data_IF_292319274651
#
_entry.id   IF_292319274651
#
_cell.length_a   1.000
_cell.length_b   1.000
_cell.length_c   1.000
_cell.angle_alpha   90.00
_cell.angle_beta   90.00
_cell.angle_gamma   90.00
#
_symmetry.space_group_name_H-M   'P 1'
#
loop_
_entity.id
_entity.type
_entity.pdbx_description
1 polymer ?
#
# COMPACT_ATOMS: atom_id res chain seq x y z
N UNK A 1 50.38 27.01 55.79
CA UNK A 1 50.47 27.80 54.56
C UNK A 1 49.54 27.03 53.47
N UNK A 2 48.81 28.16 53.42
CA UNK A 2 47.98 27.68 51.80
C UNK A 2 48.04 27.80 51.05
N UNK A 3 48.08 26.91 50.14
CA UNK A 3 49.08 26.54 48.54
C UNK A 3 47.48 27.37 47.51
N UNK A 4 47.68 28.44 47.00
CA UNK A 4 46.73 28.89 46.57
C UNK A 4 47.65 28.14 44.78
N UNK A 5 46.16 27.49 44.09
CA UNK A 5 46.33 26.76 43.02
C UNK A 5 45.55 27.63 41.96
N UNK A 6 46.58 28.19 40.60
CA UNK A 6 45.67 28.81 40.06
C UNK A 6 44.91 28.22 39.27
N UNK A 7 44.36 28.43 38.61
CA UNK A 7 43.58 27.53 37.90
C UNK A 7 43.76 28.30 36.66
N UNK A 8 44.36 27.90 35.21
CA UNK A 8 44.14 28.91 33.78
C UNK A 8 43.24 28.44 33.34
N UNK A 9 42.19 29.50 32.95
CA UNK A 9 40.80 29.13 32.41
C UNK A 9 41.20 28.56 30.73
N UNK A 10 40.72 27.27 30.54
CA UNK A 10 41.17 26.81 28.89
C UNK A 10 40.74 27.85 28.07
N UNK A 11 41.46 27.81 27.02
CA UNK A 11 41.98 28.89 25.89
C UNK A 11 40.11 28.44 25.69
N UNK A 12 38.99 29.35 25.29
CA UNK A 12 38.18 29.30 24.63
C UNK A 12 38.07 29.81 23.44
N UNK A 13 39.27 30.22 22.29
CA UNK A 13 39.24 30.57 21.35
C UNK A 13 38.80 30.08 20.06
N UNK A 14 39.65 28.71 19.98
CA UNK A 14 39.49 28.09 18.70
C UNK A 14 38.70 26.79 18.78
N UNK A 15 38.64 25.72 19.76
CA UNK A 15 37.82 25.08 19.91
C UNK A 15 36.00 25.41 19.22
N UNK A 16 35.60 26.53 19.71
CA UNK A 16 34.01 26.77 19.54
C UNK A 16 34.06 26.72 18.18
N UNK A 17 34.98 27.35 17.22
CA UNK A 17 35.31 27.40 15.94
C UNK A 17 35.60 26.17 14.82
N UNK A 18 36.17 25.60 15.69
CA UNK A 18 36.50 24.21 15.32
C UNK A 18 34.78 23.29 15.14
N UNK A 19 34.48 23.63 16.13
CA UNK A 19 33.06 22.55 16.22
C UNK A 19 32.12 23.13 15.47
N UNK A 20 31.95 24.48 15.32
CA UNK A 20 31.16 25.03 14.19
C UNK A 20 31.59 25.26 12.86
N UNK A 21 32.53 24.93 12.54
CA UNK A 21 33.26 24.73 11.08
C UNK A 21 32.97 23.09 10.84
N UNK A 22 33.46 21.93 11.72
CA UNK A 22 32.46 20.44 11.54
C UNK A 22 31.40 19.88 11.33
N UNK A 23 30.30 21.21 12.14
CA UNK A 23 28.80 21.36 12.36
C UNK A 23 28.45 21.46 11.34
N UNK A 24 29.06 22.91 10.41
CA UNK A 24 28.61 23.25 9.44
C UNK A 24 28.69 22.49 8.17
N UNK A 25 29.93 21.83 8.13
CA UNK A 25 30.86 20.59 7.34
C UNK A 25 29.57 19.53 7.39
N UNK A 26 28.93 19.15 8.06
CA UNK A 26 28.00 17.78 8.49
C UNK A 26 26.94 18.10 8.20
N UNK A 27 25.98 19.27 8.20
CA UNK A 27 25.32 19.85 7.85
C UNK A 27 25.46 19.95 6.39
N UNK A 28 26.01 20.37 5.65
CA UNK A 28 26.58 21.02 4.05
C UNK A 28 26.32 19.23 3.42
N UNK A 29 26.89 18.62 3.93
CA UNK A 29 27.03 16.77 3.51
C UNK A 29 26.07 16.47 3.72
N UNK A 30 25.05 16.95 4.82
CA UNK A 30 23.58 15.99 4.60
C UNK A 30 22.75 16.62 3.70
N UNK A 31 23.04 17.86 3.55
CA UNK A 31 22.05 18.35 2.80
C UNK A 31 22.32 18.56 1.24
N UNK A 32 23.20 17.95 1.17
CA UNK A 32 24.04 17.58 -0.49
C UNK A 32 23.45 16.00 -0.82
N UNK A 33 23.75 15.23 0.38
CA UNK A 33 23.25 13.95 0.31
C UNK A 33 21.60 14.09 0.14
N UNK A 34 21.03 14.81 0.88
CA UNK A 34 19.32 15.12 0.89
C UNK A 34 18.70 15.28 -0.74
N UNK A 35 19.58 16.56 -1.37
CA UNK A 35 19.26 17.09 -2.56
C UNK A 35 19.47 16.11 -3.92
N UNK A 36 21.08 15.58 -3.20
CA UNK A 36 21.50 14.33 -4.83
C UNK A 36 19.97 13.27 -4.62
N UNK A 37 19.73 13.17 -3.31
CA UNK A 37 18.83 11.73 -3.25
C UNK A 37 17.19 12.52 -3.91
N UNK A 38 16.93 13.45 -3.32
CA UNK A 38 15.71 14.53 -3.71
C UNK A 38 15.35 14.13 -5.19
N UNK A 39 16.61 14.08 -5.91
CA UNK A 39 15.89 14.30 -7.24
C UNK A 39 15.71 12.79 -7.55
N UNK A 40 16.31 11.73 -6.85
CA UNK A 40 15.85 10.39 -7.10
C UNK A 40 14.75 9.98 -6.52
N UNK A 41 13.07 10.65 -6.45
CA UNK A 41 12.08 10.74 -6.42
C UNK A 41 11.79 10.14 -7.68
N UNK A 42 12.03 9.12 -8.45
CA UNK A 42 11.05 8.49 -9.54
C UNK A 42 9.85 8.46 -8.67
N UNK A 43 9.27 9.18 -9.01
CA UNK A 43 7.58 9.23 -9.20
C UNK A 43 7.18 8.08 -10.21
N UNK A 44 7.30 7.42 -9.35
CA UNK A 44 6.69 5.71 -9.99
C UNK A 44 5.29 6.37 -10.75
N UNK A 45 5.43 7.02 -12.13
CA UNK A 45 4.09 7.64 -12.72
C UNK A 45 2.90 6.47 -12.87
N UNK A 46 1.95 7.32 -11.62
CA UNK A 46 0.85 6.20 -12.20
C UNK A 46 -0.10 6.38 -13.27
N UNK A 47 -0.17 5.27 -14.19
CA UNK A 47 -0.60 5.41 -15.33
C UNK A 47 -2.17 5.61 -14.88
N UNK A 48 -2.66 6.41 -16.54
CA UNK A 48 -3.85 7.29 -16.40
C UNK A 48 -5.40 6.30 -15.99
N UNK A 49 -5.22 4.80 -15.92
CA UNK A 49 -6.17 4.03 -15.06
C UNK A 49 -5.39 3.37 -13.83
N UNK A 50 -4.49 3.69 -13.50
CA UNK A 50 -4.11 3.28 -12.12
C UNK A 50 -4.71 4.29 -10.74
N UNK A 51 -4.60 3.85 -9.67
CA UNK A 51 -5.20 4.88 -9.02
C UNK A 51 -4.36 4.73 -7.74
N UNK A 52 -3.57 5.44 -7.04
CA UNK A 52 -2.78 5.79 -5.86
C UNK A 52 -3.26 4.91 -4.63
N UNK A 53 -3.27 3.81 -4.15
CA UNK A 53 -4.16 3.69 -2.83
C UNK A 53 -3.80 4.56 -1.67
N UNK A 54 -2.91 5.28 -1.61
CA UNK A 54 -2.95 6.30 -0.28
C UNK A 54 -3.43 7.63 -0.83
N UNK A 55 -3.63 7.84 -1.80
CA UNK A 55 -3.85 9.59 -1.96
C UNK A 55 -5.37 9.57 -2.90
N UNK A 56 -5.86 8.63 -3.73
CA UNK A 56 -7.28 8.68 -4.80
C UNK A 56 -8.21 7.56 -3.94
N UNK A 57 -7.89 7.25 -2.78
CA UNK A 57 -8.85 6.14 -2.26
C UNK A 57 -9.23 6.80 -0.95
N UNK A 58 -10.87 6.63 -0.56
CA UNK A 58 -11.44 7.48 0.37
C UNK A 58 -11.36 5.98 1.73
N UNK A 59 -11.40 6.82 2.52
CA UNK A 59 -11.25 6.01 4.02
C UNK A 59 -11.93 4.37 3.79
N UNK A 60 -12.97 4.28 4.08
CA UNK A 60 -13.76 2.96 3.48
C UNK A 60 -12.85 2.28 2.21
N UNK A 61 -12.37 2.50 0.83
CA UNK A 61 -11.66 2.35 -0.01
C UNK A 61 -10.57 1.66 0.70
N UNK A 62 -10.03 2.58 1.53
CA UNK A 62 -9.14 2.18 2.17
C UNK A 62 -8.51 1.08 2.75
N UNK A 63 -10.05 1.29 3.56
CA UNK A 63 -10.45 -0.23 4.33
C UNK A 63 -10.53 -1.63 3.95
N UNK A 64 -11.05 -1.84 2.27
CA UNK A 64 -11.74 -2.63 2.18
C UNK A 64 -10.09 -3.14 1.38
N UNK A 65 -9.54 -2.14 0.64
CA UNK A 65 -8.03 -2.94 -0.15
C UNK A 65 -7.08 -3.33 0.98
N UNK A 66 -7.11 -2.83 2.22
CA UNK A 66 -6.32 -3.40 3.05
C UNK A 66 -7.18 -4.82 3.44
N UNK A 67 -7.65 -4.74 3.59
CA UNK A 67 -8.95 -6.49 4.04
C UNK A 67 -8.41 -6.70 3.03
N UNK A 68 -8.45 -6.67 1.67
CA UNK A 68 -8.13 -7.67 0.62
C UNK A 68 -6.73 -8.02 0.50
N UNK A 69 -5.86 -7.23 0.79
CA UNK A 69 -4.61 -7.36 1.01
C UNK A 69 -4.05 -8.55 2.30
N UNK A 70 -4.80 -8.61 3.10
CA UNK A 70 -5.27 -9.71 4.23
C UNK A 70 -5.34 -10.62 3.48
N UNK A 71 -6.52 -11.00 3.17
CA UNK A 71 -7.15 -11.95 2.49
C UNK A 71 -7.10 -12.50 1.54
N UNK A 72 -5.91 -11.80 0.56
CA UNK A 72 -4.94 -12.53 -0.37
C UNK A 72 -4.03 -13.49 -0.34
N UNK A 73 -3.80 -12.71 1.07
CA UNK A 73 -2.42 -13.85 1.71
C UNK A 73 -2.44 -14.89 2.23
N UNK A 74 -3.90 -15.32 2.55
CA UNK A 74 -4.78 -16.33 3.23
C UNK A 74 -5.47 -17.15 2.02
N UNK A 75 -6.09 -16.18 0.73
CA UNK A 75 -6.36 -17.40 -0.48
C UNK A 75 -5.31 -18.07 -1.07
N UNK A 76 -4.25 -17.65 -0.91
CA UNK A 76 -3.40 -18.15 -1.65
C UNK A 76 -2.20 -19.07 -0.92
N UNK A 77 -2.46 -19.19 0.02
CA UNK A 77 -1.92 -20.33 1.17
C UNK A 77 -2.79 -21.38 0.98
N UNK A 78 -4.22 -21.47 1.15
CA UNK A 78 -5.18 -22.72 0.89
C UNK A 78 -5.14 -22.89 -0.43
N UNK A 79 -5.13 -21.82 -1.84
CA UNK A 79 -5.07 -22.80 -2.85
C UNK A 79 -3.78 -23.39 -3.62
N UNK A 80 -2.44 -23.38 -2.82
CA UNK A 80 -1.50 -24.74 -2.62
C UNK A 80 -2.32 -25.58 -2.06
N UNK A 81 -2.82 -25.46 -0.95
CA UNK A 81 -3.05 -26.66 -0.35
C UNK A 81 -3.84 -27.45 -1.09
N UNK A 82 -5.73 -26.97 -1.25
CA UNK A 82 -6.64 -27.12 -2.12
C UNK A 82 -6.90 -27.44 -3.30
N UNK A 83 -6.14 -26.51 -4.00
CA UNK A 83 -5.81 -26.44 -5.67
C UNK A 83 -7.33 -25.55 -6.36
N UNK A 84 -7.28 -25.61 -5.46
CA UNK A 84 -9.04 -24.51 -5.89
C UNK A 84 -9.00 -23.13 -4.94
N UNK A 85 -9.91 -21.97 -5.70
CA UNK A 85 -10.25 -21.03 -4.51
C UNK A 85 -11.22 -20.98 -3.25
N UNK A 86 -10.94 -20.78 -2.54
CA UNK A 86 -11.51 -20.62 -1.20
C UNK A 86 -13.28 -20.05 -1.47
N UNK A 87 -14.16 -20.86 -1.66
CA UNK A 87 -15.51 -19.81 -1.36
C UNK A 87 -15.57 -18.72 -0.07
N UNK A 88 -16.64 -18.09 -0.79
CA UNK A 88 -16.65 -16.86 0.02
C UNK A 88 -17.46 -17.32 1.28
N UNK A 89 -18.29 -18.06 1.57
CA UNK A 89 -19.13 -18.65 2.64
C UNK A 89 -17.92 -19.29 3.51
N UNK A 90 -16.72 -19.40 3.27
CA UNK A 90 -15.61 -20.19 4.56
C UNK A 90 -15.17 -19.30 4.63
N UNK A 91 -14.69 -17.71 3.60
CA UNK A 91 -13.82 -16.63 4.33
C UNK A 91 -14.48 -15.98 5.37
N UNK A 92 -15.72 -16.20 4.98
CA UNK A 92 -17.24 -15.15 5.93
C UNK A 92 -16.84 -16.31 6.84
N UNK A 93 -17.65 -17.26 7.12
CA UNK A 93 -17.51 -18.12 8.80
C UNK A 93 -16.28 -17.75 9.02
N UNK A 94 -14.95 -17.91 9.04
CA UNK A 94 -13.61 -17.82 9.49
C UNK A 94 -13.57 -16.48 9.76
N UNK A 95 -14.44 -15.52 9.33
CA UNK A 95 -14.39 -13.94 9.77
C UNK A 95 -13.49 -13.49 9.46
N UNK A 96 -13.00 -13.63 7.94
CA UNK A 96 -11.97 -12.75 7.38
C UNK A 96 -12.60 -11.76 6.83
N UNK A 97 -12.26 -10.51 6.99
CA UNK A 97 -12.87 -9.01 6.12
C UNK A 97 -12.34 -9.34 4.76
N UNK A 98 -13.14 -8.48 4.01
CA UNK A 98 -13.94 -7.85 3.43
C UNK A 98 -15.26 -9.27 3.50
N UNK A 99 -15.12 -10.33 3.68
CA UNK A 99 -16.04 -11.12 3.44
C UNK A 99 -16.92 -11.27 4.21
N UNK A 100 -16.52 -11.22 5.39
CA UNK A 100 -17.40 -11.00 6.41
C UNK A 100 -18.57 -9.68 6.86
N UNK A 101 -19.77 -10.19 7.32
CA UNK A 101 -20.70 -9.13 7.39
C UNK A 101 -20.84 -8.67 8.76
N UNK A 102 -20.54 -7.71 9.53
CA UNK A 102 -20.40 -7.38 10.39
C UNK A 102 -20.85 -5.94 10.46
N UNK A 103 -20.82 -4.89 11.87
CA UNK A 103 -21.13 -3.88 12.39
C UNK A 103 -19.82 -3.09 11.45
N UNK A 104 -19.29 -3.60 11.04
CA UNK A 104 -18.19 -2.27 10.20
C UNK A 104 -18.74 -2.50 8.81
N UNK A 105 -19.33 -3.27 7.87
CA UNK A 105 -19.61 -3.05 7.21
C UNK A 105 -20.46 -2.53 6.37
N UNK A 106 -21.27 -2.06 7.19
CA UNK A 106 -22.04 -0.95 6.36
C UNK A 106 -21.70 0.20 6.17
N UNK A 107 -20.44 0.82 7.08
CA UNK A 107 -19.43 2.13 6.69
C UNK A 107 -17.94 1.70 5.77
N UNK A 108 -18.40 0.27 5.36
CA UNK A 108 -17.07 -0.13 4.28
C UNK A 108 -18.34 0.16 2.76
N UNK A 109 -19.33 -0.09 2.74
CA UNK A 109 -19.75 -0.06 1.44
C UNK A 109 -20.76 -1.50 1.09
N UNK A 110 -21.07 -2.25 2.51
CA UNK A 110 -21.92 -3.34 2.74
C UNK A 110 -21.37 -4.42 1.58
N UNK A 111 -20.55 -4.41 0.66
CA UNK A 111 -19.90 -5.82 -0.50
C UNK A 111 -20.85 -6.74 -0.48
N UNK A 112 -21.33 -7.10 -1.76
CA UNK A 112 -21.57 -8.89 -1.57
C UNK A 112 -20.81 -9.03 -2.89
N UNK A 113 -20.32 -9.93 -2.22
CA UNK A 113 -19.21 -11.15 -2.80
C UNK A 113 -19.40 -12.14 -3.57
N UNK A 114 -18.92 -12.19 -4.56
CA UNK A 114 -19.16 -13.56 -5.44
C UNK A 114 -17.51 -14.01 -5.79
N UNK A 115 -17.83 -15.67 -6.35
CA UNK A 115 -16.77 -15.66 -6.63
C UNK A 115 -16.83 -15.79 -8.00
N UNK A 116 -15.64 -15.56 -8.92
CA UNK A 116 -15.55 -15.89 -10.53
C UNK A 116 -14.76 -16.87 -11.46
N UNK A 117 -15.10 -18.36 -11.47
CA UNK A 117 -14.72 -19.07 -11.34
C UNK A 117 -13.71 -19.40 -10.64
N UNK A 118 -12.54 -19.43 -11.06
CA UNK A 118 -11.10 -19.68 -10.56
C UNK A 118 -10.29 -18.80 -10.65
N UNK A 119 -10.64 -17.19 -10.87
CA UNK A 119 -9.80 -16.26 -11.39
C UNK A 119 -9.82 -15.07 -10.41
N UNK A 120 -11.25 -14.92 -9.72
CA UNK A 120 -11.25 -13.81 -9.22
C UNK A 120 -12.39 -13.79 -8.02
N UNK A 121 -12.40 -12.80 -7.10
CA UNK A 121 -13.20 -12.25 -6.32
C UNK A 121 -14.13 -10.90 -6.30
N UNK A 122 -14.85 -10.58 -6.69
CA UNK A 122 -16.08 -9.11 -7.14
C UNK A 122 -16.92 -9.19 -5.61
N UNK A 123 -16.54 -7.76 -5.63
CA UNK A 123 -17.51 -6.95 -4.31
C UNK A 123 -18.21 -6.28 -5.04
N UNK A 124 -19.56 -6.31 -5.30
CA UNK A 124 -20.68 -5.42 -6.14
C UNK A 124 -20.96 -4.66 -4.60
N UNK A 125 -20.99 -3.07 -4.89
CA UNK A 125 -21.16 -2.32 -4.09
C UNK A 125 -22.80 -1.67 -4.14
N UNK A 126 -23.53 -1.87 -3.01
CA UNK A 126 -24.47 -1.22 -3.00
C UNK A 126 -24.70 0.01 -2.85
N UNK A 127 -23.57 0.66 -2.13
CA UNK A 127 -23.85 1.95 -1.87
C UNK A 127 -22.06 2.41 -2.29
N UNK A 128 -21.77 3.14 -3.57
CA UNK A 128 -20.75 3.19 -4.51
C UNK A 128 -20.37 4.89 -4.07
N UNK A 129 -21.40 5.36 -3.14
CA UNK A 129 -21.57 7.02 -2.83
C UNK A 129 -19.98 6.65 -1.72
N UNK A 130 -20.06 5.41 -0.49
CA UNK A 130 -19.50 5.03 0.27
C UNK A 130 -18.15 4.53 0.01
N UNK A 131 -18.00 3.36 -0.89
CA UNK A 131 -16.82 2.59 -1.12
C UNK A 131 -17.85 2.08 -3.05
N UNK A 132 -17.04 2.03 -3.95
CA UNK A 132 -16.70 1.34 -5.01
C UNK A 132 -17.00 -0.18 -5.08
N UNK A 133 -16.92 -0.61 -6.07
CA UNK A 133 -17.06 -2.27 -6.34
C UNK A 133 -15.51 -2.44 -6.44
N UNK A 134 -15.31 -3.65 -6.24
CA UNK A 134 -13.91 -4.02 -5.79
C UNK A 134 -14.15 -5.40 -6.96
N UNK A 135 -12.59 -5.77 -7.48
CA UNK A 135 -12.44 -7.43 -8.51
C UNK A 135 -10.97 -7.46 -8.08
N UNK A 136 -10.82 -8.69 -6.78
CA UNK A 136 -9.49 -9.22 -6.81
C UNK A 136 -9.45 -10.55 -7.53
N UNK A 137 -8.21 -10.15 -8.55
CA UNK A 137 -8.07 -10.46 -9.81
C UNK A 137 -6.79 -12.32 -8.96
N UNK A 138 -6.90 -12.94 -9.30
CA UNK A 138 -5.89 -14.17 -8.53
C UNK A 138 -5.06 -14.22 -9.51
N UNK A 139 -3.54 -14.03 -9.56
CA UNK A 139 -2.81 -14.71 -10.22
C UNK A 139 -2.36 -16.12 -10.57
N UNK A 140 -2.10 -16.38 -11.84
CA UNK A 140 -1.77 -18.21 -11.85
C UNK A 140 -0.81 -18.55 -10.61
N UNK A 141 0.38 -17.76 -11.11
CA UNK A 141 1.29 -17.76 -10.47
C UNK A 141 1.55 -17.72 -8.78
N UNK A 142 2.01 -18.20 -7.95
CA UNK A 142 2.32 -18.34 -6.36
C UNK A 142 3.07 -16.47 -6.31
N UNK A 143 3.91 -16.23 -6.90
CA UNK A 143 4.65 -15.11 -6.53
C UNK A 143 4.21 -13.62 -6.90
N UNK A 144 3.19 -13.86 -7.47
CA UNK A 144 2.05 -12.75 -7.68
C UNK A 144 1.83 -11.96 -7.07
N UNK A 145 1.94 -10.32 -6.54
CA UNK A 145 0.91 -9.39 -5.87
C UNK A 145 -0.50 -9.38 -6.18
N UNK A 146 -0.82 -9.13 -4.64
CA UNK A 146 -2.77 -8.91 -4.99
C UNK A 146 -2.86 -7.93 -6.35
N UNK A 147 -3.47 -8.01 -7.20
CA UNK A 147 -4.29 -6.96 -7.95
C UNK A 147 -5.81 -7.29 -7.88
N UNK A 148 -5.82 -5.81 -7.36
CA UNK A 148 -6.97 -4.67 -6.78
C UNK A 148 -7.52 -3.59 -7.92
N UNK A 149 -8.84 -4.28 -8.30
CA UNK A 149 -9.21 -3.01 -9.29
C UNK A 149 -10.30 -2.65 -8.50
N UNK A 150 -10.94 -1.32 -8.94
CA UNK A 150 -12.00 -0.19 -8.46
C UNK A 150 -12.81 0.21 -9.44
N UNK A 151 -14.13 0.23 -8.93
CA UNK A 151 -15.18 0.72 -9.80
C UNK A 151 -16.14 1.72 -9.11
N UNK A 152 -16.28 3.04 -9.24
CA UNK A 152 -17.16 4.06 -8.55
C UNK A 152 -18.95 3.95 -9.28
N UNK A 153 -18.55 3.34 -10.45
CA UNK A 153 -19.88 3.28 -11.20
C UNK A 153 -21.13 2.02 -9.97
N UNK A 154 -22.24 3.11 -9.95
CA UNK A 154 -23.46 2.53 -9.51
C UNK A 154 -23.77 1.27 -10.35
N UNK A 155 -23.94 0.96 -11.51
CA UNK A 155 -24.11 -0.07 -12.44
C UNK A 155 -22.88 -1.04 -12.61
N UNK A 156 -21.10 -1.12 -12.01
CA UNK A 156 -20.68 -1.84 -11.77
C UNK A 156 -20.75 -3.67 -12.43
N UNK A 157 -20.28 -3.43 -13.62
CA UNK A 157 -20.27 -4.97 -14.60
C UNK A 157 -18.96 -5.13 -14.64
N UNK A 158 -18.78 -6.61 -15.06
CA UNK A 158 -17.25 -7.28 -15.01
C UNK A 158 -17.19 -7.78 -16.15
N UNK A 159 -16.56 -7.70 -17.24
CA UNK A 159 -16.24 -8.15 -18.79
C UNK A 159 -16.05 -9.55 -18.66
N UNK A 160 -16.55 -10.66 -19.72
CA UNK A 160 -16.34 -12.21 -19.83
C UNK A 160 -14.63 -11.86 -19.62
N UNK A 161 -14.27 -11.42 -20.44
CA UNK A 161 -12.54 -11.06 -20.31
C UNK A 161 -11.76 -10.06 -19.26
N UNK A 162 -11.22 -11.00 -18.36
CA UNK A 162 -10.64 -10.29 -16.92
C UNK A 162 -9.45 -9.71 -17.18
N UNK A 163 -9.04 -9.85 -18.59
CA UNK A 163 -7.69 -8.74 -18.83
C UNK A 163 -7.40 -7.04 -18.90
N UNK A 164 -6.52 -6.87 -18.38
CA UNK A 164 -6.17 -5.28 -17.99
C UNK A 164 -7.10 -4.58 -18.91
N UNK A 165 -6.81 -4.73 -20.09
CA UNK A 165 -7.43 -3.91 -21.25
C UNK A 165 -9.02 -3.73 -21.30
N UNK A 166 -9.58 -5.36 -20.79
CA UNK A 166 -11.06 -5.24 -20.98
C UNK A 166 -11.96 -4.41 -19.68
N UNK A 167 -10.82 -4.74 -18.58
CA UNK A 167 -11.13 -3.85 -17.10
C UNK A 167 -10.72 -2.66 -17.59
N UNK A 168 -9.97 -2.25 -18.03
CA UNK A 168 -10.16 -0.57 -18.23
C UNK A 168 -11.05 -0.44 -19.09
N UNK A 169 -11.33 -0.51 -20.14
CA UNK A 169 -12.49 -0.49 -21.50
C UNK A 169 -13.96 -0.66 -20.61
N UNK A 170 -14.03 -1.24 -19.85
CA UNK A 170 -15.08 -1.21 -18.65
C UNK A 170 -15.27 -0.49 -17.88
N UNK A 171 -14.10 0.84 -17.36
CA UNK A 171 -14.44 1.64 -16.89
C UNK A 171 -13.51 1.29 -15.55
N UNK A 172 -13.21 0.21 -15.05
CA UNK A 172 -12.24 -0.12 -14.04
C UNK A 172 -10.92 0.37 -14.30
N UNK A 173 -10.57 0.53 -12.55
CA UNK A 173 -9.14 1.42 -12.29
C UNK A 173 -8.20 0.22 -11.12
N UNK A 174 -7.17 -0.11 -11.74
CA UNK A 174 -6.13 -0.81 -10.83
C UNK A 174 -5.63 -0.05 -9.56
N UNK A 175 -5.81 -0.18 -8.89
CA UNK A 175 -5.04 -0.02 -6.95
C UNK A 175 -3.47 -0.32 -7.12
N UNK A 176 -2.77 0.86 -7.54
CA UNK A 176 -1.45 0.54 -7.09
C UNK A 176 -0.70 0.75 -5.94
N UNK A 177 -0.04 -0.07 -5.54
CA UNK A 177 0.74 -0.02 -3.82
C UNK A 177 1.99 1.40 -4.61
N UNK A 178 1.98 2.37 -4.32
CA UNK A 178 3.19 2.82 -4.33
C UNK A 178 4.13 2.55 -2.83
N UNK A 179 5.20 2.15 -2.86
CA UNK A 179 5.88 1.70 -1.45
C UNK A 179 6.87 2.81 -1.90
N UNK A 180 7.28 3.74 -0.86
CA UNK A 180 8.07 4.57 -1.05
C UNK A 180 9.52 3.84 -1.16
N UNK A 181 10.31 3.79 -1.91
CA UNK A 181 11.34 3.17 -2.02
C UNK A 181 12.66 3.61 -1.13
N UNK A 182 12.36 4.23 0.04
CA UNK A 182 13.15 4.39 1.25
C UNK A 182 13.07 3.39 1.99
N UNK A 183 12.19 2.18 1.94
CA UNK A 183 11.95 1.04 3.05
C UNK A 183 12.00 0.09 2.23
N UNK A 184 12.27 -0.58 1.27
CA UNK A 184 12.79 -1.90 0.42
C UNK A 184 14.16 -1.78 0.01
N UNK A 185 15.11 -1.86 1.21
CA UNK A 185 16.35 -2.28 0.45
C UNK A 185 16.22 -3.86 -0.08
N UNK A 186 16.36 -3.97 -1.23
CA UNK A 186 16.11 -5.22 -1.75
C UNK A 186 17.24 -5.64 -1.81
N UNK A 187 18.19 -6.69 -0.69
CA UNK A 187 19.25 -7.44 -0.30
C UNK A 187 19.64 -8.27 -2.17
N UNK A 188 19.78 -7.64 -3.16
CA UNK A 188 20.71 -8.52 -4.38
C UNK A 188 21.87 -8.82 -3.62
N UNK A 189 21.76 -10.59 -3.55
CA UNK A 189 22.97 -10.90 -3.58
C UNK A 189 23.21 -11.85 -4.78
#
# INVERSE_FOLDING_TARGET
MSRVQVVRPAGAGHETLYVLLVSLFILAVAAGIVALRGEQHDEVSIEAHQLDARRDLNAAEQGVYADLRVAFDEIQLRREEEQHLVAIEVLADEGFPPFTQDASSASRGEHQWQLLGEQAYLGLSPSPMVAGSFLLLIPATHDGAADVWLQRKADASVPPDLSAAALIAAGWQQIAAQYDAGVTRQHRH
#
